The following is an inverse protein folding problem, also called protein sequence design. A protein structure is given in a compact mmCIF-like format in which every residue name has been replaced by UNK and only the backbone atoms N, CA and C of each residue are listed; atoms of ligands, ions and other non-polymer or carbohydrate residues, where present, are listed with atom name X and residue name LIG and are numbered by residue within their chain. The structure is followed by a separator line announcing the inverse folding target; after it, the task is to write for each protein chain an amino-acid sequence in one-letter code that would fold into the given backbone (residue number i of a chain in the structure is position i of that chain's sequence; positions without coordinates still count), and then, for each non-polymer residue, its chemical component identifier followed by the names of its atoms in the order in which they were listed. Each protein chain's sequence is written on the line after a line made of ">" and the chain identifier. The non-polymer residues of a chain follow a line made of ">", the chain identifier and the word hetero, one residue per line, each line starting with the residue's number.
data_IF_193940829713
#
_entry.id   IF_193940829713
#
_cell.length_a   1.000
_cell.length_b   1.000
_cell.length_c   1.000
_cell.angle_alpha   90.00
_cell.angle_beta   90.00
_cell.angle_gamma   90.00
#
_symmetry.space_group_name_H-M   'P 1'
#
loop_
_entity.id
_entity.type
_entity.pdbx_description
1 polymer ?
#
# COMPACT_ATOMS: atom_id res chain seq x y z
N UNK A 1 -0.57 0.74 26.37
CA UNK A 1 -0.75 -1.06 26.15
C UNK A 1 -0.41 -1.72 27.18
N UNK A 2 -0.62 -1.35 28.28
CA UNK A 2 -0.88 -1.83 29.58
C UNK A 2 -2.55 -2.07 29.98
N UNK A 3 -3.07 -1.48 29.99
CA UNK A 3 -4.77 -1.67 29.87
C UNK A 3 -5.04 -2.61 28.76
N UNK A 4 -4.34 -2.47 27.63
CA UNK A 4 -5.16 -3.56 26.31
C UNK A 4 -4.49 -4.58 26.96
N UNK A 5 -3.01 -5.35 27.21
CA UNK A 5 -2.85 -6.33 27.73
C UNK A 5 -3.96 -6.92 29.13
N UNK A 6 -4.25 -5.99 29.63
CA UNK A 6 -5.39 -6.25 31.22
C UNK A 6 -6.85 -7.54 30.30
N UNK A 7 -7.40 -6.13 29.57
CA UNK A 7 -8.56 -6.38 28.79
C UNK A 7 -8.14 -8.04 28.08
N UNK A 8 -7.18 -8.01 26.88
CA UNK A 8 -6.96 -9.16 26.32
C UNK A 8 -7.15 -10.24 27.29
N UNK A 9 -6.59 -10.42 28.84
CA UNK A 9 -6.37 -11.43 29.49
C UNK A 9 -7.43 -11.42 29.64
N UNK A 10 -8.92 -10.97 29.97
CA UNK A 10 -10.22 -11.08 30.70
C UNK A 10 -11.26 -11.10 29.85
N UNK A 11 -10.69 -10.81 28.50
CA UNK A 11 -12.01 -11.07 27.53
C UNK A 11 -11.24 -12.49 26.63
N UNK A 12 -9.68 -12.74 26.69
CA UNK A 12 -9.42 -13.82 26.00
C UNK A 12 -9.99 -13.78 24.49
N UNK A 13 -9.60 -12.81 23.40
CA UNK A 13 -9.95 -13.09 21.89
C UNK A 13 -9.58 -14.17 21.28
N UNK A 14 -9.72 -14.54 20.24
CA UNK A 14 -8.92 -15.36 18.91
C UNK A 14 -8.39 -13.77 18.26
N UNK A 15 -9.17 -12.83 17.78
CA UNK A 15 -8.53 -12.23 17.22
C UNK A 15 -8.50 -10.33 17.68
N UNK A 16 -7.26 -9.72 17.51
CA UNK A 16 -7.05 -8.73 18.04
C UNK A 16 -6.73 -7.97 17.01
N UNK A 17 -7.13 -6.43 16.80
CA UNK A 17 -7.09 -5.48 15.88
C UNK A 17 -6.65 -4.42 16.95
N UNK A 18 -5.33 -3.74 16.10
CA UNK A 18 -4.51 -2.73 16.81
C UNK A 18 -4.33 -1.56 16.12
N UNK A 19 -5.28 -0.86 16.04
CA UNK A 19 -5.47 0.78 15.27
C UNK A 19 -5.36 1.84 16.18
N UNK A 20 -4.51 2.60 15.56
CA UNK A 20 -2.69 2.17 15.56
C UNK A 20 -1.48 1.77 16.49
N UNK A 21 -0.99 1.10 15.97
CA UNK A 21 0.33 0.99 16.52
C UNK A 21 1.35 1.92 17.31
N UNK A 22 1.18 3.16 16.50
CA UNK A 22 2.04 4.38 17.07
C UNK A 22 1.01 5.20 18.48
N UNK A 23 -0.16 4.57 18.41
CA UNK A 23 -0.83 5.56 19.36
C UNK A 23 -0.36 4.90 21.17
N UNK A 24 0.27 3.63 20.92
CA UNK A 24 0.09 3.17 22.43
C UNK A 24 1.90 3.82 22.75
N UNK A 25 1.66 3.55 23.98
CA UNK A 25 2.86 3.32 24.67
C UNK A 25 3.04 2.22 25.74
N UNK A 26 3.90 1.96 26.59
CA UNK A 26 4.61 0.89 27.61
C UNK A 26 5.11 2.15 28.46
N UNK A 27 4.64 1.30 29.82
CA UNK A 27 5.14 2.63 30.77
C UNK A 27 6.80 2.19 31.35
N UNK A 28 6.95 0.88 31.02
CA UNK A 28 8.25 0.41 31.19
C UNK A 28 9.75 0.80 30.67
N UNK A 29 8.99 1.74 29.61
CA UNK A 29 9.72 2.05 28.59
C UNK A 29 10.24 3.98 28.53
N UNK A 30 9.67 4.89 29.64
CA UNK A 30 9.67 5.78 29.94
C UNK A 30 11.03 6.23 29.87
N UNK A 31 11.48 7.41 29.20
CA UNK A 31 9.90 8.44 29.17
C UNK A 31 10.08 8.83 27.49
N UNK A 32 9.98 7.73 26.91
CA UNK A 32 9.85 7.95 25.06
C UNK A 32 8.27 7.88 24.92
N UNK A 33 8.36 8.70 23.85
CA UNK A 33 7.23 9.13 23.69
C UNK A 33 6.40 8.16 22.75
N UNK A 34 4.64 8.21 22.61
CA UNK A 34 3.52 7.49 21.86
C UNK A 34 4.34 7.82 19.98
N UNK A 35 4.24 7.00 19.53
CA UNK A 35 4.45 7.30 17.76
C UNK A 35 6.13 7.23 17.54
N UNK A 36 7.33 7.16 18.87
CA UNK A 36 8.44 6.94 18.95
C UNK A 36 8.89 5.50 18.41
N UNK A 37 10.19 5.39 17.86
CA UNK A 37 10.47 3.88 17.30
C UNK A 37 10.51 3.20 18.43
N UNK A 38 11.16 3.56 19.36
CA UNK A 38 11.33 2.18 20.13
C UNK A 38 10.10 2.15 20.76
N UNK A 39 9.16 2.81 21.43
CA UNK A 39 7.28 2.66 21.84
C UNK A 39 6.71 1.71 21.20
N UNK A 40 6.85 1.86 19.92
CA UNK A 40 5.94 1.18 18.73
C UNK A 40 6.78 -0.37 18.52
N UNK A 41 7.86 -0.22 18.53
CA UNK A 41 8.61 -1.63 18.71
C UNK A 41 8.57 -2.39 19.54
N UNK A 42 8.41 -1.71 21.15
CA UNK A 42 8.26 -2.53 22.43
C UNK A 42 6.59 -3.20 22.29
N UNK A 43 5.78 -2.06 21.65
CA UNK A 43 4.13 -2.33 21.84
C UNK A 43 3.90 -3.31 20.71
N UNK A 44 4.52 -3.74 19.50
CA UNK A 44 4.81 -4.56 18.61
C UNK A 44 5.40 -6.20 19.37
N UNK A 45 6.30 -5.56 19.86
CA UNK A 45 6.94 -6.85 20.74
C UNK A 45 5.82 -7.73 21.82
N UNK A 46 5.15 -6.72 22.37
CA UNK A 46 4.08 -7.02 23.39
C UNK A 46 3.24 -8.14 22.58
N UNK A 47 2.34 -7.40 21.34
CA UNK A 47 1.67 -8.42 21.05
C UNK A 47 1.97 -9.55 20.04
N UNK A 48 3.10 -9.40 19.23
CA UNK A 48 3.73 -10.82 19.08
C UNK A 48 4.14 -12.16 19.80
N UNK A 49 3.98 -11.52 21.12
CA UNK A 49 4.21 -12.42 22.64
C UNK A 49 2.84 -13.23 22.20
N UNK A 50 1.87 -11.92 22.69
CA UNK A 50 0.43 -12.73 22.51
C UNK A 50 0.43 -13.42 21.55
N UNK A 51 0.20 -13.11 20.35
CA UNK A 51 0.32 -13.81 19.04
C UNK A 51 0.62 -15.24 19.17
N UNK A 52 1.84 -15.68 19.80
CA UNK A 52 2.62 -16.68 19.45
C UNK A 52 2.75 -17.64 20.72
N UNK A 53 2.21 -17.34 21.89
CA UNK A 53 1.92 -17.77 23.11
C UNK A 53 1.42 -19.26 22.68
N UNK A 54 2.57 -20.17 22.62
CA UNK A 54 1.96 -21.96 22.39
C UNK A 54 0.52 -22.21 23.28
N UNK A 55 0.75 -22.06 24.22
CA UNK A 55 -0.73 -22.21 25.34
C UNK A 55 -2.03 -21.91 24.84
N UNK A 56 -1.97 -20.50 24.00
CA UNK A 56 -3.41 -19.87 23.61
C UNK A 56 -2.71 -19.01 22.48
N UNK A 57 -2.77 -19.13 21.01
CA UNK A 57 -2.18 -18.46 19.73
C UNK A 57 -3.24 -17.59 19.64
N UNK A 58 -3.10 -16.95 18.98
CA UNK A 58 -4.31 -15.80 18.70
C UNK A 58 -3.39 -15.08 17.03
N UNK A 59 -4.52 -14.37 16.34
CA UNK A 59 -4.73 -13.54 15.61
C UNK A 59 -4.47 -12.29 15.79
N UNK A 60 -2.97 -11.53 15.13
CA UNK A 60 -3.06 -10.05 15.93
C UNK A 60 -2.90 -9.49 14.40
N UNK A 61 -3.58 -8.29 13.96
CA UNK A 61 -3.75 -7.55 13.15
C UNK A 61 -3.33 -6.13 14.02
N UNK A 62 -2.03 -5.20 13.14
CA UNK A 62 -1.18 -4.34 13.78
C UNK A 62 -1.37 -3.86 12.52
N UNK A 63 -2.60 -2.49 12.44
CA UNK A 63 -2.49 -1.12 11.44
C UNK A 63 -1.11 -0.14 12.28
N UNK A 64 -0.41 0.00 11.02
CA UNK A 64 0.12 1.52 11.05
C UNK A 64 0.13 2.05 10.12
N UNK A 65 0.24 3.56 9.96
CA UNK A 65 0.28 4.41 9.21
C UNK A 65 1.66 5.01 8.34
N UNK A 66 1.65 4.85 7.70
CA UNK A 66 3.35 5.68 6.88
C UNK A 66 2.92 6.98 6.49
N UNK A 67 3.41 8.01 6.96
CA UNK A 67 3.95 9.22 6.08
C UNK A 67 5.41 8.97 5.43
N UNK A 68 5.40 9.84 4.32
CA UNK A 68 6.76 9.93 3.23
C UNK A 68 8.06 9.96 3.93
N UNK A 69 7.82 10.97 5.06
CA UNK A 69 8.52 11.23 5.50
C UNK A 69 9.98 11.15 6.70
N UNK A 70 9.35 10.33 7.61
CA UNK A 70 9.89 10.13 9.04
C UNK A 70 9.59 8.96 9.58
N UNK A 71 8.60 8.26 9.06
CA UNK A 71 8.14 7.10 9.98
C UNK A 71 8.47 5.80 8.84
N UNK A 72 9.28 5.74 7.80
CA UNK A 72 9.64 4.23 7.41
C UNK A 72 10.59 3.86 8.39
N UNK A 73 11.50 4.09 9.05
CA UNK A 73 12.27 3.81 10.03
C UNK A 73 11.73 2.79 11.24
N UNK A 74 10.65 3.31 11.90
CA UNK A 74 10.01 2.50 12.82
C UNK A 74 9.27 1.30 12.10
N UNK A 75 8.27 1.53 10.89
CA UNK A 75 7.56 0.57 10.39
C UNK A 75 8.65 -0.44 10.05
N UNK A 76 9.32 -0.24 9.35
CA UNK A 76 10.10 -1.42 8.43
C UNK A 76 10.61 -2.24 9.85
N UNK A 77 11.29 -1.93 10.58
CA UNK A 77 11.55 -2.43 11.36
C UNK A 77 10.62 -3.39 12.26
N UNK A 78 9.19 -3.28 12.31
CA UNK A 78 7.89 -4.11 12.40
C UNK A 78 8.15 -5.11 11.49
N UNK A 79 8.07 -5.10 10.16
CA UNK A 79 8.37 -5.86 8.95
C UNK A 79 9.21 -7.69 9.51
N UNK A 80 10.27 -7.03 10.15
CA UNK A 80 11.03 -8.51 10.52
C UNK A 80 10.15 -9.34 11.88
N UNK A 81 9.34 -8.38 12.56
CA UNK A 81 8.58 -9.29 13.97
C UNK A 81 7.09 -10.16 13.39
N UNK A 82 6.79 -9.74 12.58
CA UNK A 82 5.06 -10.26 11.89
C UNK A 82 5.32 -11.12 10.61
N UNK A 83 4.64 -12.06 10.50
CA UNK A 83 4.58 -12.62 9.74
C UNK A 83 4.23 -12.78 8.28
N UNK A 84 3.36 -11.89 8.22
CA UNK A 84 2.42 -10.74 6.95
C UNK A 84 2.60 -9.53 6.95
N UNK A 85 2.90 -8.68 5.99
CA UNK A 85 2.80 -6.96 5.66
C UNK A 85 1.97 -6.94 4.51
N UNK A 86 0.81 -6.75 4.78
CA UNK A 86 -0.07 -6.36 4.04
C UNK A 86 -0.02 -4.40 3.76
N UNK A 87 0.11 -3.50 2.42
CA UNK A 87 0.62 -2.16 1.93
C UNK A 87 -0.67 -2.31 1.83
N UNK A 88 -1.38 -0.82 1.98
CA UNK A 88 -2.23 -0.38 1.12
C UNK A 88 -1.79 1.14 0.62
N UNK A 89 -1.90 1.22 -0.72
CA UNK A 89 -1.13 2.58 -1.32
C UNK A 89 -2.23 3.44 -2.29
N UNK A 90 -2.53 4.65 -2.14
CA UNK A 90 -3.44 5.58 -3.33
C UNK A 90 -2.71 6.76 -3.08
N UNK A 91 -2.62 7.52 -4.02
CA UNK A 91 -3.20 8.72 -4.14
C UNK A 91 -4.37 9.60 -3.17
N UNK A 92 -4.12 10.90 -2.84
CA UNK A 92 -5.42 11.13 -1.70
C UNK A 92 -6.60 11.71 -2.93
N UNK A 93 -5.93 12.10 -3.75
CA UNK A 93 -7.15 12.75 -5.29
C UNK A 93 -7.40 11.69 -6.27
N UNK A 94 -6.96 10.55 -5.86
CA UNK A 94 -7.33 9.25 -6.64
C UNK A 94 -8.41 8.37 -5.68
N UNK A 95 -9.51 7.84 -6.33
CA UNK A 95 -10.34 7.01 -6.13
C UNK A 95 -9.35 5.41 -5.71
N UNK A 96 -8.54 5.19 -6.45
CA UNK A 96 -7.89 3.86 -6.52
C UNK A 96 -6.75 4.00 -5.42
N UNK A 97 -6.94 2.63 -4.75
CA UNK A 97 -6.22 2.01 -4.29
C UNK A 97 -5.35 0.59 -4.50
N UNK A 98 -4.38 0.70 -4.28
CA UNK A 98 -4.11 -0.70 -4.26
C UNK A 98 -3.36 -1.49 -2.58
N UNK A 99 -3.68 -3.22 -2.84
CA UNK A 99 -3.17 -3.75 -1.68
C UNK A 99 -1.97 -4.64 -2.13
N UNK A 100 -1.39 -4.59 -1.58
CA UNK A 100 0.04 -5.76 -1.45
C UNK A 100 0.30 -6.37 -0.70
N UNK A 101 1.35 -7.37 -0.68
CA UNK A 101 2.00 -8.06 0.47
C UNK A 101 2.84 -7.83 0.02
N UNK A 102 3.97 -7.40 0.64
CA UNK A 102 5.80 -6.79 0.72
C UNK A 102 6.36 -8.42 1.23
N UNK A 103 5.64 -8.89 2.51
CA UNK A 103 6.13 -10.47 3.44
C UNK A 103 5.16 -11.10 3.51
N UNK A 104 5.12 -12.22 3.41
CA UNK A 104 4.22 -13.61 3.55
C UNK A 104 5.24 -14.86 3.82
N UNK A 105 5.11 -15.06 5.15
CA UNK A 105 5.63 -16.27 5.85
C UNK A 105 4.94 -17.54 5.19
N UNK A 106 3.55 -17.92 4.86
CA UNK A 106 2.77 -18.32 4.57
C UNK A 106 2.23 -18.82 3.01
N UNK A 107 2.73 -17.89 2.19
CA UNK A 107 2.39 -18.21 1.02
C UNK A 107 3.50 -16.94 -0.21
N UNK A 108 2.99 -17.17 -1.37
CA UNK A 108 4.09 -16.09 -2.36
C UNK A 108 3.23 -14.33 -1.85
N UNK A 109 4.43 -13.54 -2.07
CA UNK A 109 3.97 -12.20 -2.79
C UNK A 109 4.07 -12.06 -3.75
N UNK A 110 3.51 -10.38 -4.17
CA UNK A 110 3.07 -10.12 -5.31
C UNK A 110 1.93 -9.93 -5.76
N UNK A 111 0.84 -10.89 -5.44
CA UNK A 111 -0.25 -10.87 -5.34
C UNK A 111 -1.32 -8.92 -4.94
N UNK A 112 -1.33 -8.43 -5.77
CA UNK A 112 -2.12 -6.96 -5.89
C UNK A 112 -3.06 -7.13 -5.97
N UNK A 113 -4.20 -6.31 -5.34
CA UNK A 113 -5.83 -6.26 -5.07
C UNK A 113 -5.98 -5.10 -5.68
N UNK A 114 -7.32 -4.74 -6.01
CA UNK A 114 -7.37 -3.28 -6.52
C UNK A 114 -8.84 -3.07 -5.96
N UNK A 115 -8.76 -1.83 -5.63
CA UNK A 115 -9.60 -0.78 -4.84
C UNK A 115 -10.43 0.03 -4.91
N UNK A 116 -11.94 0.94 -5.45
CA UNK A 116 -12.06 1.82 -5.18
C UNK A 116 -12.51 2.34 -4.07
N UNK A 117 -12.50 3.56 -3.55
CA UNK A 117 -12.89 4.17 -2.18
C UNK A 117 -14.12 5.05 -2.87
N UNK A 118 -15.04 4.73 -1.94
CA UNK A 118 -16.16 5.19 -2.36
C UNK A 118 -16.93 5.49 -0.90
N UNK A 119 -17.92 6.42 -1.26
CA UNK A 119 -18.54 6.67 0.25
C UNK A 119 -19.26 5.83 1.12
N UNK A 120 -19.69 3.94 0.44
CA UNK A 120 -19.57 3.14 1.58
C UNK A 120 -18.44 2.64 1.93
N UNK A 121 -16.97 3.01 1.68
CA UNK A 121 -15.54 2.19 1.69
C UNK A 121 -14.78 1.77 0.49
N UNK A 122 -14.23 0.75 0.92
CA UNK A 122 -13.20 0.33 -0.32
C UNK A 122 -14.61 -0.88 -0.91
N UNK A 123 -14.42 -0.80 -2.35
CA UNK A 123 -15.05 -1.42 -3.09
C UNK A 123 -13.94 -2.73 -4.23
N UNK A 124 -13.78 -3.84 -4.24
CA UNK A 124 -12.61 -4.45 -5.07
C UNK A 124 -13.38 -4.12 -6.54
N UNK A 125 -12.04 -3.71 -7.08
CA UNK A 125 -12.49 -3.44 -8.54
C UNK A 125 -11.81 -4.98 -9.12
N UNK A 126 -12.56 -5.97 -9.75
CA UNK A 126 -12.33 -7.49 -10.37
C UNK A 126 -11.35 -6.82 -11.46
N UNK A 127 -11.60 -6.16 -12.82
CA UNK A 127 -11.15 -5.60 -13.46
C UNK A 127 -10.17 -4.38 -13.75
N UNK A 128 -9.07 -4.27 -13.40
CA UNK A 128 -8.14 -2.80 -12.64
C UNK A 128 -8.40 -2.35 -14.54
N UNK A 129 -8.25 -3.46 -15.56
CA UNK A 129 -7.94 -2.76 -16.96
C UNK A 129 -8.74 -1.41 -17.08
N UNK A 130 -10.44 -1.83 -16.75
CA UNK A 130 -11.49 -1.13 -17.29
C UNK A 130 -11.25 0.71 -16.46
N UNK A 131 -10.04 0.89 -15.48
CA UNK A 131 -10.04 1.63 -14.53
C UNK A 131 -8.61 2.63 -15.39
N UNK A 132 -8.22 1.62 -16.29
CA UNK A 132 -6.95 2.34 -17.35
C UNK A 132 -6.99 2.55 -18.34
N UNK A 133 -7.92 2.20 -18.73
CA UNK A 133 -8.77 2.31 -20.50
C UNK A 133 -9.86 3.52 -20.40
N UNK A 134 -9.57 4.08 -21.81
CA UNK A 134 -11.05 5.15 -22.01
C UNK A 134 -11.99 4.28 -22.58
N UNK A 135 -13.51 4.08 -22.33
CA UNK A 135 -14.38 3.44 -22.92
C UNK A 135 -14.90 4.27 -24.48
N UNK A 136 -14.13 3.79 -25.33
CA UNK A 136 -14.70 4.75 -26.50
C UNK A 136 -15.81 3.58 -27.58
N UNK A 137 -16.33 4.23 -28.41
CA UNK A 137 -16.79 3.07 -29.10
C UNK A 137 -16.19 2.90 -30.53
N UNK A 138 -16.34 1.79 -30.65
CA UNK A 138 -15.56 1.11 -32.13
C UNK A 138 -15.35 2.29 -33.37
N UNK A 139 -15.92 3.22 -33.43
CA UNK A 139 -16.33 4.61 -34.41
C UNK A 139 -15.35 5.72 -34.17
N UNK A 140 -14.81 5.54 -32.72
CA UNK A 140 -13.85 6.63 -31.95
C UNK A 140 -12.84 6.30 -32.31
N UNK A 141 -11.90 5.98 -33.35
CA UNK A 141 -10.71 5.78 -33.23
C UNK A 141 -9.77 7.22 -33.15
N UNK A 142 -9.51 7.34 -32.45
CA UNK A 142 -8.50 8.89 -31.64
C UNK A 142 -7.12 8.68 -32.19
N UNK A 143 -5.99 8.89 -32.88
CA UNK A 143 -4.52 9.12 -33.60
C UNK A 143 -4.15 9.58 -32.01
N UNK A 144 -3.00 8.62 -31.90
CA UNK A 144 -2.13 8.78 -30.79
C UNK A 144 -2.36 8.00 -29.90
N UNK A 145 -3.21 7.23 -29.30
CA UNK A 145 -4.01 6.20 -28.84
C UNK A 145 -3.57 4.78 -29.04
N UNK A 146 -2.52 4.23 -28.28
CA UNK A 146 -2.35 2.79 -27.88
C UNK A 146 -2.36 1.99 -26.86
N UNK A 147 -2.98 0.51 -27.04
CA UNK A 147 -3.20 0.25 -25.89
C UNK A 147 -1.77 -0.82 -25.61
N UNK A 148 -1.31 -0.61 -24.28
CA UNK A 148 0.30 -1.69 -23.89
C UNK A 148 -0.55 -2.49 -23.03
N UNK A 149 0.43 -3.39 -22.41
CA UNK A 149 -0.02 -4.87 -21.21
C UNK A 149 1.14 -4.01 -20.82
N UNK A 150 1.18 -3.88 -19.44
CA UNK A 150 2.48 -3.65 -18.04
C UNK A 150 1.51 -5.04 -17.37
N UNK A 151 2.96 -5.60 -16.44
CA UNK A 151 2.72 -6.83 -15.65
C UNK A 151 2.99 -6.31 -14.41
N UNK A 152 1.82 -6.37 -13.00
CA UNK A 152 1.87 -6.00 -11.83
C UNK A 152 1.70 -7.08 -11.07
N UNK A 153 2.46 -7.02 -10.31
CA UNK A 153 2.40 -8.55 -9.71
C UNK A 153 2.18 -9.82 -10.18
N UNK A 154 1.60 -9.98 -10.49
CA UNK A 154 1.00 -11.80 -10.97
C UNK A 154 0.29 -11.24 -12.20
N UNK A 155 -0.65 -10.18 -11.83
CA UNK A 155 -1.29 -9.82 -13.31
C UNK A 155 -1.43 -9.14 -14.20
N UNK A 156 -1.33 -9.29 -15.78
CA UNK A 156 -1.11 -8.52 -16.75
C UNK A 156 -2.57 -7.09 -16.31
N UNK A 157 -2.55 -6.41 -16.25
CA UNK A 157 -3.15 -5.10 -16.89
C UNK A 157 -2.88 -4.17 -17.98
N UNK A 158 -3.92 -4.32 -18.89
CA UNK A 158 -3.95 -3.16 -19.89
C UNK A 158 -3.99 -1.80 -19.31
N UNK A 159 -3.48 -0.97 -19.99
CA UNK A 159 -2.93 0.52 -20.47
C UNK A 159 -3.24 1.25 -21.63
N UNK A 160 -3.73 2.18 -21.32
CA UNK A 160 -3.88 2.94 -22.82
C UNK A 160 -2.76 3.86 -22.83
N UNK A 161 -2.23 4.09 -23.54
CA UNK A 161 -0.89 5.25 -23.57
C UNK A 161 -1.25 6.58 -24.62
N UNK A 162 -1.46 7.76 -24.31
CA UNK A 162 -1.77 8.77 -25.41
C UNK A 162 -0.42 9.51 -25.67
N UNK A 163 -0.89 9.67 -26.49
CA UNK A 163 0.26 11.13 -26.99
C UNK A 163 -0.22 12.00 -28.27
N UNK A 164 0.37 13.09 -28.13
CA UNK A 164 0.16 14.27 -28.69
C UNK A 164 1.24 15.49 -29.41
N UNK A 165 1.00 15.00 -31.09
CA UNK A 165 2.37 15.24 -31.60
C UNK A 165 1.43 16.64 -32.08
N UNK A 166 2.47 18.11 -32.11
CA UNK A 166 2.59 19.05 -32.38
C UNK A 166 3.36 19.85 -33.56
N UNK A 167 3.37 20.81 -34.36
CA UNK A 167 4.45 21.60 -35.07
C UNK A 167 4.73 22.29 -34.57
N UNK A 168 6.10 22.61 -34.22
CA UNK A 168 6.98 23.23 -33.14
C UNK A 168 7.85 24.03 -34.08
N UNK A 169 7.53 25.86 -33.90
CA UNK A 169 8.64 26.67 -34.24
C UNK A 169 10.07 26.93 -33.08
N UNK A 170 10.13 25.97 -32.29
CA UNK A 170 11.88 26.26 -31.43
C UNK A 170 12.47 25.31 -32.65
N UNK A 171 13.78 25.78 -32.06
CA UNK A 171 14.80 25.49 -32.85
C UNK A 171 15.24 23.65 -32.55
N UNK A 172 14.56 23.21 -31.05
CA UNK A 172 14.85 22.38 -30.49
C UNK A 172 13.38 21.57 -29.90
N UNK A 173 13.09 20.12 -30.76
CA UNK A 173 11.99 19.84 -30.38
C UNK A 173 11.50 19.84 -28.62
N UNK A 174 10.55 20.26 -27.98
CA UNK A 174 10.19 19.66 -26.70
C UNK A 174 9.61 18.25 -26.85
N UNK A 175 9.32 17.52 -25.51
CA UNK A 175 9.49 16.38 -25.35
C UNK A 175 8.95 16.56 -23.61
N UNK A 176 7.40 16.17 -23.47
CA UNK A 176 7.10 15.81 -22.58
C UNK A 176 6.30 14.65 -22.15
N UNK A 177 6.47 14.00 -21.18
CA UNK A 177 6.10 12.45 -20.52
C UNK A 177 4.99 12.66 -19.42
N UNK A 178 3.57 12.65 -19.16
CA UNK A 178 3.56 11.90 -18.15
C UNK A 178 3.58 10.39 -17.46
N UNK A 179 4.26 10.12 -16.58
CA UNK A 179 4.60 8.42 -15.90
C UNK A 179 5.82 8.33 -16.69
N UNK A 180 6.54 9.23 -17.69
CA UNK A 180 7.78 8.95 -18.48
C UNK A 180 8.83 9.25 -17.53
N UNK A 181 9.93 8.72 -17.53
CA UNK A 181 11.46 9.19 -17.31
C UNK A 181 11.65 10.23 -19.03
N UNK A 182 11.81 11.43 -18.61
CA UNK A 182 12.60 12.58 -19.51
C UNK A 182 14.00 11.48 -20.40
N UNK A 183 14.48 10.89 -19.78
CA UNK A 183 15.43 10.09 -20.58
C UNK A 183 15.06 8.98 -21.44
N UNK A 184 14.49 8.43 -20.66
CA UNK A 184 13.42 7.27 -21.26
C UNK A 184 12.82 7.89 -23.03
N UNK A 185 11.95 8.96 -22.59
CA UNK A 185 11.63 9.52 -24.13
C UNK A 185 12.40 10.08 -25.09
N UNK A 186 13.60 10.45 -24.41
CA UNK A 186 14.49 11.14 -25.47
C UNK A 186 14.88 10.30 -26.50
N UNK A 187 15.02 9.07 -26.28
CA UNK A 187 15.54 7.49 -26.42
C UNK A 187 14.85 7.05 -27.38
N UNK A 188 13.66 6.81 -27.20
CA UNK A 188 12.54 6.34 -27.92
C UNK A 188 11.80 7.10 -29.00
N UNK A 189 12.17 8.59 -29.25
CA UNK A 189 11.78 9.69 -30.01
C UNK A 189 12.66 10.32 -30.80
#
# INVERSE_FOLDING_TARGET
>A
MNNVLGHIASVDPDLIIIDSIQTFTLEEHFPSRAGSPTQTMECANAMVRIAKNPSRPRAVILVGQMNKNEEMAGLRSLEHLVDTVLVIEGENEEQLRELQSTKNRFGGTGEMGFFSMTEEGLVSIDNPSEFFMTVRDERDRVSGSALTVVREGTRPIILEIESLVSTSFMPYPSRIGEGLRRDHLNILV
#
